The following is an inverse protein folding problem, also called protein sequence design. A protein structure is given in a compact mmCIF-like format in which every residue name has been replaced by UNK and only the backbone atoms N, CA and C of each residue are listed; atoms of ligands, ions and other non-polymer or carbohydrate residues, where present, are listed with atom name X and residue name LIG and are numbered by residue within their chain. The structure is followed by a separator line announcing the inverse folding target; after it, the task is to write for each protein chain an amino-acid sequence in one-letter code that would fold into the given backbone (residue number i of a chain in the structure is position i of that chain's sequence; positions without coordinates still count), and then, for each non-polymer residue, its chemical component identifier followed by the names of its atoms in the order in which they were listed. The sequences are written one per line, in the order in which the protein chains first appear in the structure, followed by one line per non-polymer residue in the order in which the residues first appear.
data_IF_735718768600
#
_entry.id   IF_735718768600
#
_cell.length_a   1.000
_cell.length_b   1.000
_cell.length_c   1.000
_cell.angle_alpha   90.00
_cell.angle_beta   90.00
_cell.angle_gamma   90.00
#
_symmetry.space_group_name_H-M   'P 1'
#
loop_
_entity.id
_entity.type
_entity.pdbx_description
1 polymer ?
#
# COMPACT_ATOMS: atom_id res chain seq x y z
N UNK A 1 -57.01 -16.63 10.85
CA UNK A 1 -56.42 -17.95 10.58
C UNK A 1 -55.15 -17.50 9.86
N UNK A 2 -53.81 -18.25 10.03
CA UNK A 2 -52.72 -17.98 9.59
C UNK A 2 -52.38 -18.96 8.13
N UNK A 3 -52.45 -17.90 7.39
CA UNK A 3 -52.07 -18.73 6.02
C UNK A 3 -50.79 -19.13 6.02
N UNK A 4 -51.00 -20.26 5.24
CA UNK A 4 -49.17 -20.73 5.30
C UNK A 4 -47.93 -19.79 4.64
N UNK A 5 -48.01 -18.61 4.04
CA UNK A 5 -47.33 -17.64 3.81
C UNK A 5 -46.94 -17.04 5.00
N UNK A 6 -48.13 -16.65 5.62
CA UNK A 6 -47.46 -16.07 7.23
C UNK A 6 -46.24 -16.55 8.07
N UNK A 7 -46.34 -18.66 8.05
CA UNK A 7 -45.73 -19.27 8.55
C UNK A 7 -44.35 -19.48 8.33
N UNK A 8 -44.20 -19.36 6.73
CA UNK A 8 -42.83 -19.38 6.27
C UNK A 8 -42.02 -18.12 6.58
N UNK A 9 -43.01 -16.90 6.84
CA UNK A 9 -42.36 -15.56 7.09
C UNK A 9 -41.79 -15.47 8.70
N UNK A 10 -42.46 -16.54 9.37
CA UNK A 10 -42.31 -16.32 10.90
C UNK A 10 -40.46 -16.91 10.79
N UNK A 11 -41.22 -18.07 10.03
CA UNK A 11 -39.69 -19.27 10.02
C UNK A 11 -38.20 -18.49 9.73
N UNK A 12 -38.51 -17.64 8.27
CA UNK A 12 -37.46 -16.62 7.75
C UNK A 12 -37.06 -15.72 8.92
N UNK A 13 -38.28 -15.25 9.41
CA UNK A 13 -37.69 -14.22 10.81
C UNK A 13 -37.18 -14.64 12.05
N UNK A 14 -37.39 -15.51 12.25
CA UNK A 14 -37.00 -16.41 13.49
C UNK A 14 -35.53 -17.14 13.53
N UNK A 15 -35.22 -17.68 11.59
CA UNK A 15 -33.79 -17.39 11.27
C UNK A 15 -32.76 -16.74 11.49
N UNK A 16 -33.18 -15.83 10.96
CA UNK A 16 -32.62 -14.00 10.90
C UNK A 16 -32.41 -13.86 12.42
N UNK A 17 -33.68 -13.65 13.03
CA UNK A 17 -33.08 -13.30 14.58
C UNK A 17 -32.35 -14.81 15.29
N UNK A 18 -32.00 -15.50 14.73
CA UNK A 18 -31.01 -16.33 15.48
C UNK A 18 -29.74 -16.73 15.10
N UNK A 19 -28.93 -15.96 13.75
CA UNK A 19 -28.41 -15.77 12.66
C UNK A 19 -27.74 -14.53 13.70
N UNK A 20 -28.32 -13.15 13.94
CA UNK A 20 -27.99 -12.57 14.80
C UNK A 20 -27.89 -12.47 16.08
N UNK A 21 -28.36 -13.18 17.13
CA UNK A 21 -28.32 -13.44 18.30
C UNK A 21 -26.86 -14.05 18.43
N UNK A 22 -26.72 -15.38 17.90
CA UNK A 22 -25.11 -15.75 17.84
C UNK A 22 -24.38 -15.26 16.74
N UNK A 23 -24.46 -14.72 16.39
CA UNK A 23 -23.22 -13.28 15.50
C UNK A 23 -22.67 -14.48 14.93
N UNK A 24 -23.78 -14.95 13.76
CA UNK A 24 -22.71 -16.09 12.77
C UNK A 24 -22.76 -14.52 11.31
N UNK A 25 -21.61 -14.17 10.94
CA UNK A 25 -21.67 -13.62 10.05
C UNK A 25 -22.11 -13.86 8.48
N UNK A 26 -23.38 -13.43 8.07
CA UNK A 26 -23.77 -14.19 7.00
C UNK A 26 -23.09 -13.48 5.77
N UNK A 27 -22.29 -13.03 5.83
CA UNK A 27 -21.40 -12.79 4.72
C UNK A 27 -19.55 -12.23 4.78
N UNK A 28 -18.59 -12.91 4.77
CA UNK A 28 -17.29 -12.58 4.91
C UNK A 28 -16.80 -12.11 3.46
N UNK A 29 -16.49 -11.11 3.83
CA UNK A 29 -15.67 -10.43 2.52
C UNK A 29 -13.71 -10.97 3.04
N UNK A 30 -13.58 -11.69 2.70
CA UNK A 30 -12.29 -11.72 2.36
C UNK A 30 -11.40 -11.30 1.90
N UNK A 31 -10.97 -10.10 2.72
CA UNK A 31 -9.85 -8.92 2.14
C UNK A 31 -9.16 -9.32 1.35
N UNK A 32 -8.68 -8.07 0.40
CA UNK A 32 -7.68 -8.19 -0.55
C UNK A 32 -6.16 -8.90 0.77
N UNK A 33 -5.51 -9.88 -0.17
CA UNK A 33 -3.95 -10.56 0.16
C UNK A 33 -3.22 -10.62 -0.47
N UNK A 34 -2.35 -9.53 -0.13
CA UNK A 34 -0.91 -9.97 -0.90
C UNK A 34 -0.14 -10.29 -0.16
N UNK A 35 0.60 -11.89 -1.06
CA UNK A 35 1.16 -12.65 -0.15
C UNK A 35 3.08 -12.70 -0.92
N UNK A 36 3.83 -12.44 0.11
CA UNK A 36 4.99 -12.26 -0.08
C UNK A 36 5.61 -13.11 -0.61
N UNK A 37 6.20 -13.59 -2.13
CA UNK A 37 6.67 -14.64 -2.13
C UNK A 37 8.56 -14.64 -1.73
N UNK A 38 8.91 -15.84 -1.40
CA UNK A 38 10.02 -16.43 -0.87
C UNK A 38 10.91 -16.71 -2.19
N UNK A 39 12.48 -16.21 -2.34
CA UNK A 39 13.04 -16.03 -3.92
C UNK A 39 14.20 -16.48 -2.92
N UNK A 40 14.94 -17.30 -3.87
CA UNK A 40 16.59 -16.92 -3.40
C UNK A 40 17.14 -15.88 -4.57
N UNK A 41 18.24 -15.64 -3.09
CA UNK A 41 19.55 -14.76 -3.92
C UNK A 41 19.02 -13.36 -3.59
N UNK A 42 19.46 -12.83 -4.48
CA UNK A 42 19.19 -11.35 -4.00
C UNK A 42 17.92 -10.53 -5.12
N UNK A 43 17.32 -9.58 -4.31
CA UNK A 43 16.25 -9.09 -5.09
C UNK A 43 16.24 -8.17 -6.17
N UNK A 44 15.93 -8.14 -7.27
CA UNK A 44 15.69 -7.29 -8.24
C UNK A 44 15.57 -5.53 -7.80
N UNK A 45 16.30 -5.01 -7.64
CA UNK A 45 16.00 -3.57 -7.28
C UNK A 45 15.50 -2.79 -8.28
N UNK A 46 16.62 -2.92 -9.28
CA UNK A 46 16.38 -1.61 -10.55
C UNK A 46 15.80 -2.63 -11.88
N UNK A 47 15.27 -3.78 -12.08
CA UNK A 47 14.96 -4.76 -12.85
C UNK A 47 13.71 -4.71 -12.77
N UNK A 48 12.57 -4.33 -13.04
CA UNK A 48 11.28 -4.62 -13.09
C UNK A 48 10.79 -5.77 -13.76
N UNK A 49 11.20 -5.67 -15.04
CA UNK A 49 11.13 -7.03 -15.38
C UNK A 49 11.84 -8.34 -15.33
N UNK A 50 12.32 -8.68 -14.13
CA UNK A 50 12.88 -9.76 -13.81
C UNK A 50 11.86 -10.72 -13.81
N UNK A 51 12.20 -11.93 -14.15
CA UNK A 51 11.39 -13.27 -14.15
C UNK A 51 11.29 -13.46 -11.86
N UNK A 52 12.19 -13.56 -11.07
CA UNK A 52 11.55 -13.33 -9.95
C UNK A 52 10.12 -13.06 -9.57
N UNK A 53 9.48 -11.58 -10.27
CA UNK A 53 8.21 -10.96 -9.89
C UNK A 53 7.13 -12.16 -10.31
N UNK A 54 7.62 -13.24 -11.50
CA UNK A 54 6.41 -13.72 -11.88
C UNK A 54 6.17 -15.22 -10.79
N UNK A 55 7.19 -15.62 -9.35
CA UNK A 55 7.16 -16.61 -8.64
C UNK A 55 6.13 -15.72 -7.49
N UNK A 56 5.41 -14.35 -7.51
CA UNK A 56 4.41 -13.77 -6.50
C UNK A 56 3.07 -13.46 -7.58
N UNK A 57 2.36 -13.65 -6.53
CA UNK A 57 1.04 -13.34 -6.77
C UNK A 57 0.53 -11.72 -7.58
N UNK A 58 0.01 -11.80 -8.74
CA UNK A 58 -0.05 -10.24 -8.85
C UNK A 58 -1.81 -9.67 -8.33
N UNK A 59 -2.08 -9.01 -7.61
CA UNK A 59 -3.34 -8.38 -6.79
C UNK A 59 -3.02 -7.19 -7.31
N UNK A 60 -4.57 -7.55 -7.84
CA UNK A 60 -5.16 -5.48 -8.63
C UNK A 60 -5.76 -5.28 -7.41
N UNK A 61 -4.75 -3.74 -6.69
CA UNK A 61 -5.37 -2.78 -5.61
C UNK A 61 -6.83 -2.21 -6.31
N UNK A 62 -7.82 -2.17 -5.99
CA UNK A 62 -8.47 -1.29 -6.45
C UNK A 62 -8.48 0.23 -5.47
N UNK A 63 -8.42 1.20 -6.46
CA UNK A 63 -8.18 2.91 -6.02
C UNK A 63 -9.25 3.63 -5.56
N UNK A 64 -9.77 4.35 -4.57
CA UNK A 64 -10.45 5.51 -4.72
C UNK A 64 -9.89 6.63 -4.44
N UNK A 65 -10.82 8.16 -5.13
CA UNK A 65 -10.31 9.56 -5.03
C UNK A 65 -10.36 9.53 -3.84
N UNK A 66 -9.22 10.57 -2.60
CA UNK A 66 -9.46 10.86 -1.48
C UNK A 66 -10.14 11.89 -1.16
N UNK A 67 -11.39 11.67 -0.41
CA UNK A 67 -12.74 12.55 -0.17
C UNK A 67 -13.05 12.97 1.28
N UNK A 68 -12.08 12.58 2.04
CA UNK A 68 -12.06 12.97 3.25
C UNK A 68 -11.74 14.53 3.96
N UNK A 69 -10.57 15.25 3.76
CA UNK A 69 -10.50 16.13 3.49
C UNK A 69 -10.35 17.48 2.82
N UNK A 70 -10.75 18.27 2.57
CA UNK A 70 -10.31 19.40 1.19
C UNK A 70 -8.89 19.75 0.91
N UNK A 71 -8.75 20.06 -0.20
CA UNK A 71 -9.29 20.26 -0.89
C UNK A 71 -9.82 18.84 -1.49
N UNK A 72 -11.55 18.30 -2.21
CA UNK A 72 -11.41 16.97 -2.32
C UNK A 72 -11.03 17.09 -3.80
N UNK A 73 -10.68 15.42 -4.40
CA UNK A 73 -10.78 15.12 -5.83
C UNK A 73 -11.86 14.27 -5.83
N UNK A 74 -12.76 15.52 -6.85
CA UNK A 74 -13.91 14.49 -7.04
C UNK A 74 -13.74 13.50 -8.03
N UNK A 75 -12.79 13.38 -8.75
CA UNK A 75 -12.60 12.40 -9.57
C UNK A 75 -10.67 11.87 -9.93
N UNK A 76 -10.58 10.81 -9.14
CA UNK A 76 -9.50 10.40 -9.22
C UNK A 76 -9.27 9.76 -10.82
N UNK A 77 -7.83 9.90 -11.39
CA UNK A 77 -8.04 9.54 -12.47
C UNK A 77 -6.98 7.70 -12.67
N UNK A 78 -6.63 7.39 -11.63
CA UNK A 78 -6.31 6.36 -11.14
C UNK A 78 -7.22 5.64 -10.37
N UNK A 79 -7.75 4.24 -11.16
CA UNK A 79 -8.76 3.82 -10.46
C UNK A 79 -7.84 1.90 -9.88
N UNK A 80 -7.17 1.71 -10.10
CA UNK A 80 -6.70 0.54 -9.88
C UNK A 80 -4.94 0.85 -9.50
N UNK A 81 -4.28 0.17 -8.98
CA UNK A 81 -2.63 -0.41 -9.82
C UNK A 81 -2.67 -1.99 -8.76
N UNK A 82 -1.36 -2.34 -9.48
CA UNK A 82 -1.38 -3.96 -9.56
C UNK A 82 -0.06 -4.36 -8.63
N UNK A 83 -0.21 -4.63 -7.50
CA UNK A 83 1.09 -4.81 -6.53
C UNK A 83 1.36 -6.19 -6.26
N UNK A 84 2.79 -7.17 -6.39
CA UNK A 84 3.58 -8.21 -6.05
C UNK A 84 4.51 -7.45 -4.90
N UNK A 85 4.69 -8.47 -4.25
CA UNK A 85 6.08 -8.84 -3.27
C UNK A 85 6.70 -10.40 -3.52
N UNK A 86 8.04 -9.55 -3.29
CA UNK A 86 9.11 -10.58 -3.32
C UNK A 86 9.96 -10.59 -1.89
N UNK A 87 10.48 -11.87 -1.01
CA UNK A 87 10.89 -11.13 -0.10
C UNK A 87 12.19 -12.81 -0.12
N UNK A 88 13.66 -12.69 0.21
CA UNK A 88 14.97 -13.68 0.29
C UNK A 88 15.09 -14.03 1.88
N UNK A 89 13.92 -13.58 2.93
CA UNK A 89 14.52 -13.93 4.68
C UNK A 89 15.09 -12.67 4.57
N UNK A 90 16.15 -12.22 4.47
CA UNK A 90 16.58 -10.58 4.53
C UNK A 90 15.90 -9.30 4.37
N UNK A 91 15.29 -9.07 3.31
CA UNK A 91 15.13 -8.39 3.24
C UNK A 91 13.49 -8.74 2.16
N UNK A 92 12.40 -7.24 1.80
CA UNK A 92 11.49 -7.58 1.21
C UNK A 92 11.29 -6.24 0.05
N UNK A 93 10.75 -6.91 -1.08
CA UNK A 93 10.85 -5.47 -2.34
C UNK A 93 9.04 -5.69 -2.74
N UNK A 94 8.55 -4.73 -3.17
CA UNK A 94 7.18 -4.73 -3.54
C UNK A 94 7.44 -4.11 -5.29
N UNK A 95 6.59 -4.96 -6.21
CA UNK A 95 6.83 -4.09 -7.31
C UNK A 95 5.44 -3.39 -7.45
N UNK A 96 5.49 -2.62 -7.51
CA UNK A 96 3.87 -1.69 -7.82
C UNK A 96 3.86 -1.11 -9.50
N UNK A 97 2.74 -1.43 -10.04
CA UNK A 97 2.48 -1.04 -12.01
C UNK A 97 1.14 -0.88 -11.48
N UNK A 98 1.04 0.62 -12.44
CA UNK A 98 -0.59 1.34 -12.19
C UNK A 98 -0.31 2.13 -13.92
N UNK A 99 -1.12 1.98 -14.52
CA UNK A 99 -1.38 2.47 -16.37
C UNK A 99 -1.32 4.41 -15.65
N UNK A 100 -0.05 5.04 -17.01
CA UNK A 100 -0.10 6.23 -16.76
C UNK A 100 -0.21 6.72 -18.07
N UNK A 101 -0.52 7.44 -19.01
CA UNK A 101 0.04 7.76 -20.10
C UNK A 101 0.63 8.66 -20.85
N UNK A 102 1.09 9.54 -19.00
CA UNK A 102 1.85 10.78 -19.35
C UNK A 102 2.94 10.36 -18.16
N UNK A 103 4.18 10.54 -18.57
CA UNK A 103 5.18 10.35 -18.08
C UNK A 103 6.00 12.03 -17.27
N UNK A 104 5.04 11.98 -15.82
CA UNK A 104 5.13 13.69 -15.41
C UNK A 104 6.58 13.11 -13.97
N UNK A 105 7.51 13.14 -14.63
CA UNK A 105 8.78 13.05 -13.52
C UNK A 105 9.62 14.42 -12.92
N UNK A 106 8.83 15.84 -13.39
CA UNK A 106 9.66 16.88 -13.76
C UNK A 106 8.72 17.88 -12.29
N UNK A 107 9.64 19.16 -11.53
CA UNK A 107 8.64 19.68 -10.90
C UNK A 107 9.08 20.98 -11.29
N UNK A 108 10.27 21.16 -12.51
CA UNK A 108 11.03 22.33 -12.58
C UNK A 108 9.97 24.05 -13.08
N UNK A 109 9.29 23.19 -13.45
CA UNK A 109 8.18 24.27 -13.84
C UNK A 109 6.84 24.14 -13.01
N UNK A 110 6.23 25.60 -12.29
CA UNK A 110 5.58 25.73 -11.34
C UNK A 110 3.92 25.00 -11.66
N UNK A 111 3.51 24.87 -12.95
CA UNK A 111 2.72 24.16 -13.30
C UNK A 111 2.87 22.37 -13.62
N UNK A 112 4.05 22.20 -12.94
CA UNK A 112 4.48 20.77 -13.13
C UNK A 112 4.10 19.94 -11.98
N UNK A 113 3.00 19.15 -12.01
CA UNK A 113 2.92 17.85 -10.72
C UNK A 113 3.36 17.06 -11.25
N UNK A 114 4.43 16.57 -10.37
CA UNK A 114 4.88 14.53 -10.28
C UNK A 114 3.97 13.35 -10.39
N UNK A 115 3.96 12.50 -10.94
CA UNK A 115 3.71 11.21 -11.09
C UNK A 115 4.62 10.56 -9.96
N UNK A 116 3.57 9.64 -9.00
CA UNK A 116 4.07 9.22 -6.94
C UNK A 116 3.48 8.30 -6.62
N UNK A 117 4.19 7.23 -5.96
CA UNK A 117 3.25 6.21 -5.59
C UNK A 117 3.50 5.86 -4.38
N UNK A 118 2.84 5.32 -3.41
CA UNK A 118 3.32 5.62 -1.79
C UNK A 118 2.71 3.76 -1.19
N UNK A 119 3.57 3.60 -0.60
CA UNK A 119 3.31 1.85 0.52
C UNK A 119 2.97 2.83 1.92
N UNK A 120 1.94 2.27 2.77
CA UNK A 120 1.87 2.53 3.89
C UNK A 120 1.52 1.11 4.79
N UNK A 121 2.12 0.87 5.65
CA UNK A 121 2.07 0.61 6.72
C UNK A 121 1.64 0.83 8.50
N UNK A 122 0.95 -0.12 9.28
CA UNK A 122 0.87 0.21 10.67
C UNK A 122 1.76 0.30 11.65
N UNK A 123 2.08 1.22 12.32
CA UNK A 123 3.39 0.37 12.98
C UNK A 123 2.63 0.40 15.00
N UNK A 124 1.32 0.55 14.68
CA UNK A 124 0.45 0.05 15.86
C UNK A 124 -0.60 -1.52 15.74
N UNK A 125 -0.62 -2.11 16.80
CA UNK A 125 -1.59 -3.24 16.37
C UNK A 125 -2.84 -2.99 15.87
N UNK A 126 -3.31 -3.76 15.02
CA UNK A 126 -4.66 -3.30 14.19
C UNK A 126 -4.68 -2.30 12.88
N UNK A 127 -5.49 -1.60 12.31
CA UNK A 127 -5.60 -0.93 11.73
C UNK A 127 -6.03 -0.06 11.59
N UNK A 128 -5.24 1.50 11.96
CA UNK A 128 -5.29 2.64 12.39
C UNK A 128 -5.85 2.89 11.12
N UNK A 129 -6.54 4.56 10.83
CA UNK A 129 -7.31 5.08 9.52
C UNK A 129 -6.47 5.01 8.21
N UNK A 130 -7.02 4.32 6.98
CA UNK A 130 -5.94 4.26 6.15
C UNK A 130 -5.61 5.80 5.17
N UNK A 131 -6.16 6.58 5.23
CA UNK A 131 -5.19 8.06 5.34
C UNK A 131 -4.84 8.55 6.36
N UNK A 132 -3.12 8.18 6.58
CA UNK A 132 -2.32 8.34 6.88
C UNK A 132 -2.20 8.33 8.54
N UNK A 133 -2.76 7.09 9.32
CA UNK A 133 -3.00 7.04 10.57
C UNK A 133 -4.17 8.36 11.27
N UNK A 134 -3.72 8.07 12.78
CA UNK A 134 -4.53 9.04 13.74
C UNK A 134 -3.46 8.76 15.26
N UNK A 135 -4.43 9.87 15.74
CA UNK A 135 -3.60 9.68 17.39
C UNK A 135 -3.70 8.38 17.93
N UNK A 136 -2.23 7.52 18.16
CA UNK A 136 -1.79 6.35 18.89
C UNK A 136 -2.07 5.20 17.63
N UNK A 137 -1.88 5.63 16.51
CA UNK A 137 -2.33 4.69 15.20
C UNK A 137 -0.98 5.51 14.09
N UNK A 138 0.34 5.18 14.63
CA UNK A 138 0.82 5.90 13.44
C UNK A 138 1.65 4.73 12.42
N UNK A 139 2.11 5.18 11.35
CA UNK A 139 1.77 4.54 10.26
C UNK A 139 3.30 5.46 9.63
N UNK A 140 3.83 3.87 9.39
CA UNK A 140 5.34 4.47 8.41
C UNK A 140 5.08 3.97 6.99
N UNK A 141 5.56 5.55 6.24
CA UNK A 141 5.16 5.67 4.36
C UNK A 141 6.31 5.73 3.83
N UNK A 142 6.60 4.82 2.62
CA UNK A 142 7.52 4.72 1.87
C UNK A 142 7.12 5.45 0.44
N UNK A 143 7.33 6.93 0.12
CA UNK A 143 6.87 7.30 -0.98
C UNK A 143 7.94 7.39 -2.50
N UNK A 144 7.59 6.64 -3.55
CA UNK A 144 8.31 7.55 -4.45
C UNK A 144 7.77 8.09 -5.44
N UNK A 145 8.58 9.10 -6.14
CA UNK A 145 8.69 10.20 -6.00
C UNK A 145 9.25 10.04 -7.69
N UNK A 146 8.71 10.23 -9.10
CA UNK A 146 9.36 10.48 -10.16
C UNK A 146 10.49 11.54 -10.78
N UNK A 147 10.09 13.10 -10.10
CA UNK A 147 11.12 13.52 -10.33
C UNK A 147 12.06 13.19 -9.66
N UNK A 148 12.26 12.81 -8.14
CA UNK A 148 13.87 12.22 -7.68
C UNK A 148 14.38 10.86 -8.26
N UNK A 149 13.67 10.03 -8.50
CA UNK A 149 13.58 9.24 -9.86
C UNK A 149 14.86 9.86 -10.94
N UNK A 150 14.12 10.93 -11.64
CA UNK A 150 14.88 11.24 -12.94
C UNK A 150 16.05 12.67 -12.19
N UNK A 151 15.89 12.77 -11.38
CA UNK A 151 17.47 14.05 -10.88
C UNK A 151 18.36 12.85 -10.51
N UNK A 152 18.28 11.72 -9.89
CA UNK A 152 18.92 10.85 -10.06
C UNK A 152 20.39 9.75 -11.23
N UNK A 153 19.12 10.06 -12.16
CA UNK A 153 19.37 9.81 -13.52
C UNK A 153 20.40 10.49 -13.85
N UNK A 154 19.50 11.92 -14.46
CA UNK A 154 20.40 13.07 -14.61
C UNK A 154 19.21 14.22 -13.79
N UNK A 155 20.00 14.90 -12.82
CA UNK A 155 19.26 16.19 -12.12
C UNK A 155 19.03 16.93 -13.21
N UNK A 156 17.50 17.73 -12.64
CA UNK A 156 17.02 18.88 -13.69
C UNK A 156 16.41 19.81 -12.75
N UNK A 157 16.96 21.20 -13.49
CA UNK A 157 16.88 22.61 -12.82
C UNK A 157 16.44 23.63 -14.08
N UNK A 158 16.25 24.65 -14.02
CA UNK A 158 15.74 25.86 -14.54
C UNK A 158 16.63 25.97 -16.09
N UNK A 159 17.57 25.47 -15.52
CA UNK A 159 18.48 25.92 -17.78
C UNK A 159 17.92 24.03 -18.40
N UNK A 160 17.10 23.13 -17.32
CA UNK A 160 16.93 21.74 -18.44
C UNK A 160 15.28 22.32 -18.76
N UNK A 161 15.10 23.16 -18.54
CA UNK A 161 13.50 23.35 -18.75
C UNK A 161 13.70 24.94 -19.95
N UNK A 162 14.28 25.73 -19.36
CA UNK A 162 14.59 27.09 -20.20
C UNK A 162 16.47 27.07 -20.24
N UNK A 163 16.04 26.41 -21.68
CA UNK A 163 17.48 26.55 -22.19
C UNK A 163 18.50 27.83 -22.91
N UNK A 164 17.30 28.86 -22.64
CA UNK A 164 18.07 30.05 -23.47
C UNK A 164 17.98 31.23 -21.98
N UNK A 165 17.55 30.13 -20.78
CA UNK A 165 17.22 31.47 -19.79
C UNK A 165 19.08 32.31 -19.51
N UNK A 166 19.47 32.93 -19.20
CA UNK A 166 20.43 33.50 -19.25
C UNK A 166 20.37 33.94 -17.71
N UNK A 167 21.88 33.48 -16.85
CA UNK A 167 21.56 34.78 -15.42
C UNK A 167 22.91 35.21 -15.57
N UNK A 168 22.64 36.64 -15.29
CA UNK A 168 24.02 37.53 -15.30
C UNK A 168 24.96 36.81 -14.72
N UNK A 169 24.43 36.65 -13.09
CA UNK A 169 25.66 36.01 -11.94
C UNK A 169 25.26 35.43 -10.78
N UNK A 170 25.25 34.38 -10.22
CA UNK A 170 24.68 34.08 -8.74
C UNK A 170 25.30 34.39 -7.71
N UNK A 171 24.84 35.79 -7.34
CA UNK A 171 25.38 36.19 -6.04
C UNK A 171 25.94 35.15 -5.07
N UNK A 172 27.24 35.69 -4.15
CA UNK A 172 27.55 34.49 -3.27
C UNK A 172 28.02 33.58 -3.43
N UNK A 173 27.91 32.43 -4.89
CA UNK A 173 28.55 31.66 -5.42
C UNK A 173 29.75 32.07 -5.70
N UNK A 174 30.58 30.98 -6.31
CA UNK A 174 32.22 30.93 -6.87
C UNK A 174 32.23 31.84 -7.38
N UNK A 175 32.65 33.46 -7.77
CA UNK A 175 32.58 34.13 -8.62
C UNK A 175 33.36 33.67 -9.75
N UNK A 176 34.02 32.71 -9.58
CA UNK A 176 35.03 32.34 -11.10
C UNK A 176 34.37 31.19 -12.17
N UNK A 177 33.32 30.78 -11.35
CA UNK A 177 32.21 29.91 -12.31
C UNK A 177 31.28 31.22 -12.62
N UNK A 178 31.05 32.29 -12.49
CA UNK A 178 30.15 33.26 -12.85
C UNK A 178 28.68 32.75 -13.18
N UNK A 179 28.17 32.32 -14.63
CA UNK A 179 26.82 31.82 -15.04
C UNK A 179 26.43 30.15 -14.83
N UNK A 180 27.62 29.74 -14.60
CA UNK A 180 28.00 28.04 -14.28
C UNK A 180 27.75 27.65 -13.00
N UNK A 181 27.62 28.63 -11.84
CA UNK A 181 27.68 28.52 -10.48
C UNK A 181 26.47 27.98 -10.25
N UNK A 182 26.58 26.61 -9.69
CA UNK A 182 25.53 25.74 -8.76
C UNK A 182 25.38 25.66 -7.44
N UNK A 183 24.45 25.34 -6.75
CA UNK A 183 23.92 25.23 -5.30
C UNK A 183 25.24 24.40 -4.32
N UNK A 184 26.43 23.86 -5.03
CA UNK A 184 27.54 22.97 -4.34
C UNK A 184 28.25 24.70 -4.24
N UNK A 185 28.22 25.49 -4.92
CA UNK A 185 29.29 26.50 -5.32
C UNK A 185 28.94 27.19 -4.10
N UNK A 186 28.13 27.96 -3.55
CA UNK A 186 27.54 28.48 -2.36
C UNK A 186 28.50 27.56 -0.87
N UNK A 187 29.34 28.62 -0.52
CA UNK A 187 30.53 28.56 0.86
C UNK A 187 29.22 28.59 1.95
N UNK A 188 28.92 30.05 2.08
CA UNK A 188 27.72 30.47 3.24
C UNK A 188 26.68 29.62 3.22
N UNK A 189 26.44 28.69 4.26
CA UNK A 189 25.07 27.93 3.86
C UNK A 189 24.03 28.80 4.41
N UNK A 190 24.03 30.57 4.73
CA UNK A 190 22.70 31.74 4.58
C UNK A 190 22.63 31.80 3.28
N UNK A 191 23.07 31.47 2.58
CA UNK A 191 22.80 31.41 0.60
C UNK A 191 21.81 30.30 0.44
N UNK A 192 22.24 29.24 1.36
CA UNK A 192 21.57 27.94 0.60
C UNK A 192 20.71 28.04 2.14
N UNK A 193 19.74 28.22 2.59
CA UNK A 193 19.24 27.76 4.08
C UNK A 193 18.20 26.79 4.17
N UNK A 194 17.51 26.18 3.28
CA UNK A 194 17.08 24.89 2.89
C UNK A 194 17.48 23.52 2.82
N UNK A 195 19.04 23.77 2.12
CA UNK A 195 20.22 22.89 2.24
C UNK A 195 20.61 22.52 3.64
N UNK A 196 21.16 24.00 4.18
CA UNK A 196 21.67 24.21 5.54
C UNK A 196 20.92 23.38 6.95
N UNK A 197 19.21 23.32 6.95
CA UNK A 197 18.44 22.91 7.37
C UNK A 197 18.00 21.32 7.34
N UNK A 198 18.79 20.79 6.24
CA UNK A 198 18.73 19.42 6.17
C UNK A 198 17.30 18.97 5.52
N UNK A 199 16.85 19.88 4.75
CA UNK A 199 15.55 19.67 3.82
C UNK A 199 15.81 18.69 2.54
N UNK A 200 15.22 17.45 2.72
CA UNK A 200 15.76 16.38 2.00
C UNK A 200 15.38 17.22 0.67
N UNK A 201 14.01 17.87 0.55
CA UNK A 201 13.76 18.00 -0.83
C UNK A 201 14.62 18.86 -1.53
N UNK A 202 15.17 19.49 -0.68
CA UNK A 202 16.32 20.85 -1.33
C UNK A 202 17.49 20.15 -1.36
N UNK A 203 17.92 18.86 -1.42
CA UNK A 203 19.22 18.25 -1.53
C UNK A 203 19.50 17.85 -2.88
N UNK A 204 20.55 17.91 -2.83
CA UNK A 204 21.20 18.11 -4.32
C UNK A 204 21.20 16.42 -4.85
N UNK A 205 21.60 15.50 -3.85
CA UNK A 205 21.75 14.45 -4.01
C UNK A 205 20.76 13.65 -3.26
N UNK A 206 20.09 12.58 -4.15
CA UNK A 206 19.26 11.74 -2.97
C UNK A 206 19.80 10.04 -3.55
N UNK A 207 19.66 9.65 -2.30
CA UNK A 207 20.75 7.81 -2.39
C UNK A 207 19.30 6.86 -2.75
N UNK A 208 17.95 7.44 -3.03
CA UNK A 208 17.02 6.71 -3.63
C UNK A 208 16.00 7.61 -4.16
N UNK A 209 15.00 7.26 -4.95
CA UNK A 209 13.69 7.73 -5.15
C UNK A 209 13.05 7.73 -4.45
N UNK A 210 13.21 7.18 -2.96
CA UNK A 210 11.61 6.88 -1.90
C UNK A 210 12.25 7.77 -1.24
N UNK A 211 11.32 8.42 -0.26
CA UNK A 211 11.53 8.85 0.76
C UNK A 211 10.61 8.47 1.65
N UNK A 212 11.60 7.94 3.19
CA UNK A 212 11.01 6.99 4.59
C UNK A 212 10.02 8.46 4.62
N UNK A 213 8.91 8.38 5.54
CA UNK A 213 7.84 9.20 6.15
C UNK A 213 7.26 8.43 7.52
N UNK A 214 7.04 9.67 8.18
CA UNK A 214 5.91 8.76 9.27
C UNK A 214 4.54 9.82 9.40
N UNK A 215 3.78 9.51 9.64
CA UNK A 215 2.28 10.20 10.57
C UNK A 215 1.43 9.62 11.57
N UNK A 216 0.79 10.26 11.72
CA UNK A 216 -0.07 10.19 13.23
C UNK A 216 -1.47 10.88 13.55
N UNK A 217 -1.57 11.07 11.47
CA UNK A 217 -2.86 11.23 11.04
C UNK A 217 -2.61 12.58 9.98
N UNK A 218 -3.43 12.80 8.85
CA UNK A 218 -3.79 13.51 8.28
C UNK A 218 -2.98 14.96 8.32
N UNK A 219 -2.03 15.65 7.72
CA UNK A 219 -1.56 16.59 8.32
C UNK A 219 -0.18 16.56 9.38
N UNK A 220 0.13 15.67 9.71
CA UNK A 220 1.13 15.39 10.61
C UNK A 220 2.76 14.31 9.92
N UNK A 221 2.26 14.54 8.33
CA UNK A 221 3.20 13.65 7.34
C UNK A 221 4.62 14.53 7.51
N UNK A 222 5.50 13.69 7.79
CA UNK A 222 6.74 14.27 8.12
C UNK A 222 8.06 13.17 8.17
N UNK A 223 8.79 13.66 7.05
CA UNK A 223 9.89 13.29 6.69
C UNK A 223 11.00 12.22 7.92
N UNK A 224 11.48 11.06 8.12
CA UNK A 224 12.41 10.61 8.78
C UNK A 224 13.65 11.90 8.15
N UNK A 225 14.62 11.42 9.06
CA UNK A 225 15.98 11.83 9.14
C UNK A 225 16.75 11.48 7.69
N UNK A 226 17.58 12.26 7.64
CA UNK A 226 18.16 11.89 6.40
C UNK A 226 19.27 10.41 6.49
N UNK A 227 19.77 10.27 7.56
CA UNK A 227 20.48 9.18 7.83
C UNK A 227 19.32 7.96 8.21
N UNK A 228 18.58 8.10 8.43
CA UNK A 228 17.17 7.06 8.83
C UNK A 228 16.46 7.05 7.09
N UNK A 229 16.58 7.51 6.32
CA UNK A 229 15.64 7.72 4.60
C UNK A 229 17.21 5.96 4.44
N UNK A 230 16.25 4.77 4.78
CA UNK A 230 16.89 3.46 4.57
C UNK A 230 15.69 2.51 3.23
N UNK A 231 14.83 2.99 2.95
CA UNK A 231 14.24 2.38 1.72
C UNK A 231 14.90 2.86 0.20
N UNK A 232 15.43 1.50 -0.40
CA UNK A 232 15.52 1.84 -1.55
C UNK A 232 13.96 1.41 -2.48
N UNK A 233 14.97 2.17 -3.78
CA UNK A 233 13.58 2.04 -4.65
C UNK A 233 14.22 2.50 -6.53
N UNK A 234 13.67 1.82 -7.38
CA UNK A 234 13.39 2.06 -8.93
C UNK A 234 12.42 2.38 -9.73
N UNK A 235 12.26 3.13 -10.20
CA UNK A 235 10.82 3.43 -11.02
C UNK A 235 11.27 3.58 -12.96
N UNK A 236 10.60 2.71 -13.43
CA UNK A 236 10.74 2.70 -15.26
C UNK A 236 9.46 3.01 -15.51
N UNK A 237 9.02 3.78 -16.58
CA UNK A 237 8.29 4.49 -17.20
C UNK A 237 7.90 3.65 -18.48
N UNK A 238 7.00 2.98 -19.63
CA UNK A 238 7.25 2.19 -20.09
C UNK A 238 6.07 2.14 -20.93
N UNK A 239 5.75 2.32 -22.08
CA UNK A 239 4.49 2.09 -22.79
C UNK A 239 3.26 2.45 -22.09
N UNK A 240 2.98 3.81 -21.20
CA UNK A 240 2.01 4.04 -20.84
C UNK A 240 1.87 3.55 -19.53
N UNK A 241 2.72 3.20 -18.80
CA UNK A 241 2.79 2.47 -17.32
C UNK A 241 3.75 2.74 -17.16
N UNK A 242 3.89 3.14 -15.36
CA UNK A 242 4.87 2.85 -14.47
C UNK A 242 5.11 1.32 -13.88
N UNK A 243 6.29 1.06 -13.48
CA UNK A 243 6.32 0.10 -12.73
C UNK A 243 7.31 0.36 -11.28
N UNK A 244 7.25 0.30 -10.44
CA UNK A 244 8.05 0.79 -9.40
C UNK A 244 8.18 0.17 -8.22
N UNK A 245 9.78 -0.46 -8.30
CA UNK A 245 10.01 -1.02 -7.00
C UNK A 245 10.51 -0.35 -5.41
N UNK A 246 10.01 -0.91 -4.72
CA UNK A 246 10.27 -0.53 -3.39
C UNK A 246 11.16 -1.51 -2.86
N UNK A 247 12.24 -1.89 -1.85
CA UNK A 247 13.20 -2.38 -1.15
C UNK A 247 13.44 -2.11 0.35
N UNK A 248 13.79 -2.61 1.26
CA UNK A 248 14.08 -2.91 2.54
C UNK A 248 14.65 -3.72 3.13
N UNK A 249 15.37 -3.92 4.08
CA UNK A 249 15.53 -4.91 4.84
C UNK A 249 14.40 -5.04 5.99
N UNK A 250 14.17 -6.24 6.24
CA UNK A 250 13.21 -7.26 7.17
C UNK A 250 13.59 -5.96 8.15
N UNK A 251 14.51 -6.39 8.70
CA UNK A 251 14.23 -5.76 10.02
C UNK A 251 14.95 -4.40 10.11
N UNK A 252 14.52 -3.68 11.10
CA UNK A 252 14.77 -1.88 11.35
C UNK A 252 15.58 -1.74 12.87
N UNK A 253 16.43 -1.37 12.87
CA UNK A 253 16.55 -0.50 14.76
C UNK A 253 15.75 0.66 14.76
N UNK A 254 15.17 1.54 13.78
CA UNK A 254 14.43 2.64 13.78
C UNK A 254 13.08 2.67 14.33
N UNK A 255 12.69 3.18 15.25
CA UNK A 255 11.00 2.85 15.66
C UNK A 255 9.95 3.55 15.15
N UNK A 256 10.42 3.96 14.21
CA UNK A 256 9.40 4.91 13.15
C UNK A 256 9.17 4.13 11.94
N UNK A 257 9.86 2.62 12.04
CA UNK A 257 9.74 1.68 10.53
C UNK A 257 9.08 1.06 11.64
N UNK A 258 8.23 0.22 9.92
CA UNK A 258 7.88 -1.10 10.07
C UNK A 258 8.71 -1.80 10.26
N UNK A 259 8.85 -3.34 10.96
CA UNK A 259 9.82 -3.90 10.99
C UNK A 259 8.96 -5.55 10.86
N UNK A 260 9.34 -6.32 9.90
CA UNK A 260 9.05 -7.68 9.09
C UNK A 260 9.72 -8.18 9.89
N UNK A 261 8.53 -9.64 10.07
CA UNK A 261 8.97 -10.78 11.19
C UNK A 261 7.88 -12.06 10.08
N UNK A 262 9.08 -12.72 9.45
CA UNK A 262 8.21 -14.28 9.01
C UNK A 262 7.30 -14.80 9.64
N UNK A 263 6.39 -15.33 9.02
CA UNK A 263 4.86 -15.57 9.89
C UNK A 263 3.94 -14.86 10.48
N UNK A 264 4.25 -13.22 10.64
CA UNK A 264 3.47 -12.16 10.97
C UNK A 264 2.51 -11.96 9.61
N UNK A 265 1.44 -11.39 10.19
CA UNK A 265 0.30 -10.82 8.86
C UNK A 265 0.59 -9.65 9.53
N UNK A 266 1.13 -8.58 8.15
CA UNK A 266 0.83 -7.02 8.33
C UNK A 266 -0.53 -6.64 7.70
N UNK A 267 -0.25 -4.85 7.24
CA UNK A 267 -1.46 -4.81 6.34
C UNK A 267 -0.61 -3.48 5.75
N UNK A 268 -0.79 -3.71 4.10
CA UNK A 268 -0.85 -1.93 3.62
C UNK A 268 -1.87 -1.41 2.66
N UNK A 269 -1.10 -0.35 2.71
CA UNK A 269 -2.04 0.44 1.95
C UNK A 269 -1.45 1.39 1.01
N UNK A 270 -2.37 1.79 -0.24
CA UNK A 270 -1.45 2.35 -1.08
C UNK A 270 -1.98 3.68 -1.36
N UNK A 271 -0.84 4.67 -2.00
CA UNK A 271 -1.64 5.48 -2.77
C UNK A 271 -1.19 6.11 -4.11
N UNK A 272 -1.59 6.77 -5.03
CA UNK A 272 -1.36 6.95 -5.90
C UNK A 272 -1.71 8.28 -6.64
N UNK A 273 -0.61 9.39 -7.40
CA UNK A 273 -0.71 10.64 -7.84
C UNK A 273 -0.35 10.58 -9.36
N UNK A 274 -1.49 10.90 -9.73
CA UNK A 274 -1.03 11.76 -11.38
C UNK A 274 -0.50 12.96 -11.74
N UNK A 275 0.33 13.01 -11.96
CA UNK A 275 0.93 14.36 -12.19
C UNK A 275 0.55 14.99 -13.31
N UNK A 276 -0.16 14.43 -14.39
CA UNK A 276 -0.81 15.31 -15.01
C UNK A 276 -2.47 15.59 -15.10
N UNK A 277 -3.11 15.05 -13.96
CA UNK A 277 -4.17 15.23 -13.19
C UNK A 277 -3.90 16.23 -12.03
N UNK A 278 -3.00 17.12 -12.22
CA UNK A 278 -2.69 17.87 -10.65
C UNK A 278 -3.00 17.25 -9.65
N UNK A 279 -2.87 15.87 -9.40
CA UNK A 279 -2.58 15.47 -7.94
C UNK A 279 -1.75 15.64 -7.24
N UNK A 280 -1.56 16.29 -5.91
CA UNK A 280 -0.36 16.36 -5.09
C UNK A 280 -1.08 16.63 -3.39
N UNK A 281 -0.31 16.19 -2.56
CA UNK A 281 -0.80 15.94 -1.06
C UNK A 281 -2.02 15.45 -0.77
N UNK A 282 -3.08 15.75 -0.60
CA UNK A 282 -4.24 15.07 -0.51
C UNK A 282 -5.10 14.42 -1.24
N UNK A 283 -4.63 15.02 -2.64
CA UNK A 283 -5.20 15.03 -3.91
C UNK A 283 -4.63 13.61 -4.38
N UNK A 284 -5.45 12.86 -4.51
CA UNK A 284 -4.72 11.33 -4.94
C UNK A 284 -5.53 10.14 -4.85
N UNK A 285 -5.18 9.07 -5.37
CA UNK A 285 -5.83 8.04 -5.06
C UNK A 285 -5.67 6.82 -4.24
N UNK A 286 -6.28 7.03 -3.43
CA UNK A 286 -5.95 5.69 -2.12
C UNK A 286 -6.73 4.24 -2.08
N UNK A 287 -6.40 3.27 -1.73
CA UNK A 287 -6.90 1.73 -1.30
C UNK A 287 -7.19 1.38 0.20
N UNK A 288 -8.11 1.09 0.11
CA UNK A 288 -8.16 0.33 1.90
C UNK A 288 -7.08 -0.26 2.10
N UNK A 289 -6.96 -0.83 3.33
CA UNK A 289 -5.93 -1.93 4.06
C UNK A 289 -5.97 -3.57 3.24
N UNK A 290 -4.96 -3.44 2.77
CA UNK A 290 -4.71 -4.99 2.29
C UNK A 290 -3.68 -5.74 2.78
N UNK A 291 -4.13 -7.29 3.44
CA UNK A 291 -3.49 -7.72 3.99
C UNK A 291 -2.11 -8.19 3.43
N UNK A 292 -0.93 -8.24 3.94
CA UNK A 292 0.40 -8.48 3.91
C UNK A 292 0.95 -10.08 4.31
N UNK A 293 1.03 -10.75 4.10
CA UNK A 293 1.43 -12.24 4.00
C UNK A 293 2.56 -12.62 4.13
N UNK A 294 3.28 -13.48 4.77
CA UNK A 294 4.94 -14.17 4.13
C UNK A 294 4.40 -15.22 3.85
N UNK A 295 4.74 -15.60 2.61
CA UNK A 295 4.77 -16.63 1.70
C UNK A 295 5.73 -18.20 2.45
N UNK A 296 5.45 -18.84 2.81
CA UNK A 296 6.45 -20.22 3.09
C UNK A 296 7.51 -20.45 2.15
N UNK A 297 8.59 -20.21 2.60
CA UNK A 297 9.89 -20.78 1.90
C UNK A 297 9.70 -21.79 0.83
N UNK A 298 10.05 -21.75 -0.38
CA UNK A 298 9.45 -23.32 -0.94
C UNK A 298 10.15 -24.26 -0.41
N UNK A 299 9.34 -25.21 -0.08
CA UNK A 299 9.86 -26.53 0.61
C UNK A 299 10.36 -27.28 -0.50
N UNK A 300 12.06 -27.46 -0.24
CA UNK A 300 12.66 -28.52 -0.70
C UNK A 300 11.32 -29.77 -1.50
N UNK A 301 11.52 -29.61 -2.56
CA UNK A 301 10.26 -31.14 -3.47
C UNK A 301 10.94 -32.31 -2.93
N UNK A 302 10.42 -32.81 -1.44
CA UNK A 302 11.13 -33.85 -0.89
C UNK A 302 10.70 -34.41 0.53
N UNK A 303 10.18 -33.41 1.24
CA UNK A 303 9.84 -33.23 2.60
C UNK A 303 8.50 -33.16 3.17
N UNK A 304 8.14 -34.06 2.80
CA UNK A 304 6.53 -34.94 4.01
C UNK A 304 6.82 -34.02 4.67
N UNK A 305 5.80 -32.97 5.32
CA UNK A 305 5.62 -32.85 6.56
C UNK A 305 4.96 -33.48 6.96
N UNK A 306 5.69 -34.05 8.25
CA UNK A 306 4.61 -34.94 9.59
C UNK A 306 3.72 -34.31 9.81
N UNK A 307 3.03 -34.20 9.35
CA UNK A 307 1.51 -33.88 9.87
C UNK A 307 0.90 -34.55 11.23
N UNK A 308 1.13 -33.94 12.40
CA UNK A 308 0.80 -34.03 13.71
C UNK A 308 -0.38 -34.38 13.23
N UNK A 309 -1.70 -35.60 13.35
CA UNK A 309 -3.09 -36.23 12.93
C UNK A 309 -3.52 -35.01 13.65
N UNK A 310 -3.88 -34.09 12.52
CA UNK A 310 -5.15 -33.12 12.69
C UNK A 310 -6.40 -34.18 12.85
N UNK A 311 -7.32 -34.09 13.75
CA UNK A 311 -8.41 -34.23 14.57
C UNK A 311 -9.08 -34.15 13.00
N UNK A 312 -9.55 -35.55 12.40
CA UNK A 312 -10.68 -34.79 11.40
C UNK A 312 -11.52 -33.90 11.50
N UNK A 313 -11.82 -33.15 10.17
CA UNK A 313 -12.74 -32.05 10.35
C UNK A 313 -14.47 -32.87 10.13
N UNK A 314 -14.40 -33.87 10.10
CA UNK A 314 -15.86 -34.62 10.78
C UNK A 314 -15.85 -34.76 11.70
N UNK A 315 -14.92 -34.79 12.73
CA UNK A 315 -14.97 -34.77 14.15
C UNK A 315 -15.38 -33.07 15.15
N UNK A 316 -15.22 -32.62 14.65
CA UNK A 316 -15.60 -31.22 14.64
C UNK A 316 -16.79 -30.48 14.08
N UNK A 317 -16.83 -30.61 12.64
CA UNK A 317 -18.34 -30.51 11.90
C UNK A 317 -19.13 -31.31 11.79
N UNK A 318 -19.23 -32.83 12.48
CA UNK A 318 -20.36 -33.65 12.99
C UNK A 318 -21.11 -33.14 13.98
N UNK A 319 -20.36 -32.74 14.84
CA UNK A 319 -21.18 -31.92 15.74
C UNK A 319 -22.13 -30.84 15.84
N UNK A 320 -21.51 -30.22 14.85
CA UNK A 320 -22.12 -28.61 14.71
C UNK A 320 -23.62 -28.96 13.82
N UNK A 321 -22.86 -29.72 12.60
CA UNK A 321 -24.01 -29.98 11.46
C UNK A 321 -25.10 -30.95 12.12
N UNK A 322 -24.73 -31.65 12.74
CA UNK A 322 -25.86 -32.97 13.37
C UNK A 322 -26.54 -32.02 14.66
N UNK A 323 -26.18 -31.51 15.17
CA UNK A 323 -26.87 -30.48 15.68
C UNK A 323 -27.95 -29.71 15.39
N UNK A 324 -27.07 -28.52 14.15
CA UNK A 324 -28.08 -27.83 12.98
C UNK A 324 -29.47 -28.63 12.36
N UNK A 325 -28.77 -29.70 11.66
CA UNK A 325 -29.76 -30.64 11.44
C UNK A 325 -30.80 -31.37 11.88
N UNK A 326 -30.83 -31.40 13.17
CA UNK A 326 -31.54 -31.74 14.88
C UNK A 326 -32.27 -30.26 14.76
N UNK A 327 -32.18 -29.39 15.27
CA UNK A 327 -32.68 -28.09 15.53
C UNK A 327 -33.39 -28.22 14.25
N UNK A 328 -33.10 -27.45 13.21
CA UNK A 328 -33.87 -27.63 12.00
C UNK A 328 -35.46 -28.75 11.41
N UNK A 329 -34.81 -30.06 11.69
CA UNK A 329 -35.50 -31.49 11.43
C UNK A 329 -36.64 -31.37 12.92
N UNK A 330 -36.54 -30.94 13.87
CA UNK A 330 -37.31 -30.47 14.98
C UNK A 330 -38.40 -29.55 14.42
N UNK A 331 -37.73 -28.45 14.03
CA UNK A 331 -38.69 -26.74 13.51
C UNK A 331 -39.29 -27.61 12.17
N UNK A 332 -38.95 -28.24 11.73
CA UNK A 332 -39.74 -28.94 10.33
C UNK A 332 -40.45 -29.69 10.39
N UNK A 333 -40.33 -30.79 11.70
CA UNK A 333 -41.65 -31.50 12.17
C UNK A 333 -42.84 -30.72 12.79
N UNK A 334 -42.10 -29.91 13.70
CA UNK A 334 -43.41 -29.37 14.50
C UNK A 334 -43.70 -28.20 13.48
N UNK A 335 -43.31 -27.71 12.57
CA UNK A 335 -43.66 -26.69 11.44
C UNK A 335 -45.02 -27.37 10.41
N UNK A 336 -44.60 -28.60 10.02
CA UNK A 336 -45.10 -29.74 9.55
C UNK A 336 -46.27 -30.02 10.18
N UNK A 337 -46.22 -30.77 11.28
CA UNK A 337 -47.40 -31.14 12.43
C UNK A 337 -48.17 -30.00 12.64
N UNK A 338 -47.88 -28.51 13.26
CA UNK A 338 -48.73 -27.78 13.19
C UNK A 338 -49.45 -26.94 11.61
N UNK A 339 -48.66 -26.86 10.63
CA UNK A 339 -49.59 -26.74 9.29
C UNK A 339 -50.10 -28.02 9.11
N UNK A 340 -50.25 -29.17 9.08
CA UNK A 340 -51.11 -30.20 8.75
C UNK A 340 -52.59 -30.09 10.14
N UNK A 341 -52.76 -29.39 10.78
CA UNK A 341 -53.78 -29.07 11.66
C UNK A 341 -54.58 -27.67 11.60
N UNK A 342 -53.95 -26.88 10.63
CA UNK A 342 -54.41 -25.78 10.36
C UNK A 342 -55.58 -26.34 9.01
N UNK A 343 -56.91 -25.33 9.80
CA UNK A 343 -57.84 -25.46 8.11
C UNK A 343 -57.35 -24.71 7.14
N UNK A 344 -58.04 -24.79 5.68
CA UNK A 344 -57.33 -24.23 4.59
C UNK A 344 -57.43 -22.86 4.64
#
# INVERSE_FOLDING_TARGET
MFNRSHLLLVLVLIAAALLTFYKIPIASSQGLTLVSAAVEGDLPLTDPDSALWNQATAVDVPLSAQNVTKPFLLESKIKSLTARTIQNGSQIAFLVTWADDTQNDSLVRVQDFRDSVALQFPLAEGQPFFCMGQQGGNVNLWLWKADWQADINARQDMDTQYSNMYVDQYPFADPAKGIQAGVADYTDPNYVPAMASGNLFASPLHASPIEDLIAGGFGSLTAQAADNQNVQGFGAWEAGKWRVIFSRDLASSETDDVTFVPGKTYSVAFAVWDGANGERNGQKSTSQWVNLQFGSAPQPVGVKEQVEPQKPWWQTTQVITLFMFGVLAVLFIVGAFIYSRLPE
#
